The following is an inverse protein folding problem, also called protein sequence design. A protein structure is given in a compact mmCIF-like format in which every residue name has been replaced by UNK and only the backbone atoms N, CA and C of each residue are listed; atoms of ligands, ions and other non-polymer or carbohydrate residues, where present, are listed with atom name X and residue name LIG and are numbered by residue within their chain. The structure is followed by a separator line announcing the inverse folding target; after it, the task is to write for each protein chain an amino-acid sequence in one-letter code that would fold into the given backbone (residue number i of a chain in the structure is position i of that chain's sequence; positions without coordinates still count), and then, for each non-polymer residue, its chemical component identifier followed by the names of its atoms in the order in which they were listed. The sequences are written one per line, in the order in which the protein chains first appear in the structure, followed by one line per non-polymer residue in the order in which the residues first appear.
data_IF_624884749587
#
_entry.id   IF_624884749587
#
_cell.length_a   1.000
_cell.length_b   1.000
_cell.length_c   1.000
_cell.angle_alpha   90.00
_cell.angle_beta   90.00
_cell.angle_gamma   90.00
#
_symmetry.space_group_name_H-M   'P 1'
#
loop_
_entity.id
_entity.type
_entity.pdbx_description
1 polymer ?
#
# COMPACT_ATOMS: atom_id res chain seq x y z
N UNK A 1 -2.30 18.64 27.96
CA UNK A 1 -2.48 17.73 26.35
C UNK A 1 -3.90 17.94 26.15
N UNK A 2 -3.99 18.05 24.82
CA UNK A 2 -5.49 18.56 24.19
C UNK A 2 -5.08 17.76 22.42
N UNK A 3 -6.13 16.97 22.12
CA UNK A 3 -6.13 16.74 20.93
C UNK A 3 -7.03 17.13 19.76
N UNK A 4 -6.60 17.35 18.86
CA UNK A 4 -8.16 17.75 18.45
C UNK A 4 -7.64 17.48 16.04
N UNK A 5 -8.13 17.57 15.59
CA UNK A 5 -8.37 17.51 14.13
C UNK A 5 -7.92 19.04 13.91
N UNK A 6 -6.66 19.35 12.82
CA UNK A 6 -6.73 20.41 13.08
C UNK A 6 -7.72 21.10 11.49
N UNK A 7 -7.51 22.55 11.85
CA UNK A 7 -8.36 23.54 11.20
C UNK A 7 -7.70 25.00 11.08
N UNK A 8 -8.27 25.21 9.40
CA UNK A 8 -7.63 26.88 8.98
C UNK A 8 -6.31 26.95 9.10
N UNK A 9 -6.19 27.68 9.73
CA UNK A 9 -4.66 28.33 9.93
C UNK A 9 -4.08 27.66 10.99
N UNK A 10 -4.22 26.98 11.66
CA UNK A 10 -3.54 25.82 12.43
C UNK A 10 -2.84 24.59 11.48
N UNK A 11 -3.30 24.38 10.16
CA UNK A 11 -2.67 23.53 9.58
C UNK A 11 -0.93 23.87 8.81
N UNK A 12 -1.18 25.43 8.75
CA UNK A 12 -0.26 26.13 8.54
C UNK A 12 1.21 25.75 9.79
N UNK A 13 1.13 25.55 11.24
CA UNK A 13 1.28 25.32 11.98
C UNK A 13 2.36 24.11 12.06
N UNK A 14 1.89 23.05 11.26
CA UNK A 14 2.14 21.52 11.22
C UNK A 14 3.14 21.37 10.00
N UNK A 15 3.64 22.96 9.08
CA UNK A 15 4.71 22.28 8.45
C UNK A 15 6.36 23.23 9.35
N UNK A 16 5.98 24.23 10.07
CA UNK A 16 6.73 24.01 11.29
C UNK A 16 7.37 22.95 12.19
N UNK A 17 6.16 22.39 12.67
CA UNK A 17 6.68 20.61 12.96
C UNK A 17 7.41 19.91 12.51
N UNK A 18 7.07 19.48 11.10
CA UNK A 18 7.57 18.96 10.28
C UNK A 18 8.97 19.40 9.94
N UNK A 19 9.41 20.90 9.52
CA UNK A 19 10.81 21.38 9.70
C UNK A 19 11.07 21.03 10.26
N UNK A 20 11.20 20.91 11.89
CA UNK A 20 11.80 20.49 13.19
C UNK A 20 12.50 19.33 12.76
N UNK A 21 11.16 18.63 12.72
CA UNK A 21 10.64 16.89 13.03
C UNK A 21 11.79 15.94 12.07
N UNK A 22 11.66 16.98 10.45
CA UNK A 22 12.08 15.69 9.25
C UNK A 22 13.91 16.15 8.73
N UNK A 23 14.24 17.98 10.06
CA UNK A 23 15.35 18.41 9.18
C UNK A 23 15.40 18.90 8.30
N UNK A 24 14.04 19.06 7.48
CA UNK A 24 13.93 19.83 6.11
C UNK A 24 13.73 21.50 5.95
N UNK A 25 15.13 22.22 4.68
CA UNK A 25 14.77 23.32 4.41
C UNK A 25 13.27 23.73 4.11
N UNK A 26 13.38 25.15 3.83
CA UNK A 26 12.32 25.97 2.69
C UNK A 26 11.57 25.29 1.80
N UNK A 27 12.97 24.93 1.28
CA UNK A 27 12.76 24.61 -0.34
C UNK A 27 11.40 23.23 -0.48
N UNK A 28 11.80 22.58 0.72
CA UNK A 28 11.14 20.88 0.63
C UNK A 28 10.04 21.30 1.32
N UNK A 29 10.18 22.54 2.46
CA UNK A 29 8.61 22.54 3.30
C UNK A 29 7.51 23.45 2.09
N UNK A 30 7.86 24.30 0.70
CA UNK A 30 7.26 24.70 0.07
C UNK A 30 6.91 23.53 -0.98
N UNK A 31 7.59 22.54 -1.46
CA UNK A 31 6.80 22.02 -1.90
C UNK A 31 5.84 20.81 -1.40
N UNK A 32 6.37 20.52 -0.18
CA UNK A 32 5.20 20.02 0.43
C UNK A 32 3.96 20.65 0.96
N UNK A 33 4.04 21.75 1.27
CA UNK A 33 2.73 22.69 1.04
C UNK A 33 2.05 22.96 -0.58
N UNK A 34 2.87 22.70 -0.98
CA UNK A 34 1.87 22.76 -2.55
C UNK A 34 1.21 21.74 -2.79
N UNK A 35 2.24 20.68 -2.50
CA UNK A 35 1.61 19.27 -2.18
C UNK A 35 0.15 19.00 -1.45
N UNK A 36 -0.23 19.59 -0.65
CA UNK A 36 -1.03 19.41 0.75
C UNK A 36 -2.16 20.39 0.42
N UNK A 37 -2.15 21.51 -0.79
CA UNK A 37 -3.19 22.09 -1.21
C UNK A 37 -3.96 21.46 -2.09
N UNK A 38 -2.97 20.37 -3.18
CA UNK A 38 -3.95 19.80 -4.14
C UNK A 38 -4.44 18.32 -3.53
N UNK A 39 -4.20 17.70 -2.17
CA UNK A 39 -4.81 16.80 -1.27
C UNK A 39 -5.37 16.99 -0.17
N UNK A 40 -5.51 18.31 -0.04
CA UNK A 40 -6.33 18.94 1.44
C UNK A 40 -7.85 18.52 1.79
N UNK A 41 -8.55 18.17 0.57
CA UNK A 41 -10.05 17.77 0.63
C UNK A 41 -9.61 16.73 0.69
N UNK A 42 -8.82 15.56 0.31
CA UNK A 42 -8.76 14.07 0.75
C UNK A 42 -8.17 14.42 2.46
N UNK A 43 -7.40 15.28 3.01
CA UNK A 43 -6.87 14.44 3.94
C UNK A 43 -7.36 15.12 5.17
N UNK A 44 -6.65 14.66 6.72
CA UNK A 44 -7.05 15.63 7.68
C UNK A 44 -5.78 15.44 8.55
N UNK A 45 -6.12 16.11 8.98
CA UNK A 45 -4.31 15.80 10.45
C UNK A 45 -4.46 16.09 11.82
N UNK A 46 -4.30 15.39 12.40
CA UNK A 46 -4.70 15.39 13.91
C UNK A 46 -3.44 15.76 14.77
N UNK A 47 -3.28 16.62 15.34
CA UNK A 47 -2.90 17.53 16.20
C UNK A 47 -2.79 17.43 17.98
N UNK A 48 -1.04 17.67 18.64
CA UNK A 48 -1.15 17.50 19.64
C UNK A 48 -1.00 18.57 20.92
N UNK A 49 -1.59 19.41 21.28
CA UNK A 49 -1.05 20.41 21.90
C UNK A 49 -0.89 20.38 23.24
N UNK A 50 -0.15 21.28 23.75
CA UNK A 50 -0.08 21.89 25.51
C UNK A 50 0.31 23.38 25.10
N UNK A 51 0.80 23.80 26.83
CA UNK A 51 0.65 25.37 26.52
C UNK A 51 1.24 26.34 25.83
N UNK A 52 2.53 25.18 25.16
CA UNK A 52 3.73 25.75 24.32
C UNK A 52 3.02 25.59 22.88
N UNK A 53 1.88 25.25 22.99
CA UNK A 53 1.20 25.15 21.14
C UNK A 53 1.03 23.65 20.57
N UNK A 54 1.68 23.37 19.52
CA UNK A 54 1.28 22.59 18.57
C UNK A 54 2.77 21.83 18.60
N UNK A 55 2.27 20.38 19.56
CA UNK A 55 3.93 19.72 19.97
C UNK A 55 4.19 18.49 18.56
N UNK A 56 2.96 17.60 18.25
CA UNK A 56 3.07 16.64 17.66
C UNK A 56 1.59 16.63 16.52
N UNK A 57 1.88 16.06 15.15
CA UNK A 57 0.74 15.85 13.93
C UNK A 57 0.85 14.31 13.73
N UNK A 58 0.17 14.04 13.18
CA UNK A 58 -0.38 12.68 12.21
C UNK A 58 -1.01 13.38 10.78
N UNK A 59 -0.66 12.77 10.17
CA UNK A 59 -1.59 13.22 8.94
C UNK A 59 -2.23 12.08 8.29
N UNK A 60 -3.48 12.22 7.95
CA UNK A 60 -3.79 11.13 7.02
C UNK A 60 -4.58 11.32 5.93
N UNK A 61 -4.68 10.94 5.01
CA UNK A 61 -4.84 11.04 3.51
C UNK A 61 -5.88 9.93 3.17
N UNK A 62 -6.81 10.09 3.03
CA UNK A 62 -8.65 9.22 2.86
C UNK A 62 -8.35 9.39 0.94
N UNK A 63 -7.47 7.80 1.04
CA UNK A 63 -7.45 7.48 -0.17
C UNK A 63 -7.97 5.18 -0.41
N UNK A 64 -7.71 5.11 -0.84
CA UNK A 64 -8.23 3.51 -1.09
C UNK A 64 -7.94 2.77 -1.98
N UNK A 65 -7.64 1.58 -2.31
CA UNK A 65 -6.97 0.23 -2.03
C UNK A 65 -7.78 -0.56 -2.71
N UNK A 66 -6.68 -1.66 -3.62
CA UNK A 66 -7.33 -2.75 -3.95
C UNK A 66 -7.23 -3.54 -3.15
N UNK A 67 -8.22 -4.18 -2.85
CA UNK A 67 -8.26 -5.90 -2.30
C UNK A 67 -8.51 -7.56 -2.92
N UNK A 68 -8.64 -6.99 -4.38
CA UNK A 68 -8.66 -7.77 -5.11
C UNK A 68 -9.71 -7.41 -6.39
N UNK A 69 -10.00 -8.34 -7.60
CA UNK A 69 -10.40 -7.70 -8.34
C UNK A 69 -11.41 -6.78 -8.28
N UNK A 70 -12.87 -6.74 -7.72
CA UNK A 70 -13.60 -6.37 -7.56
C UNK A 70 -13.61 -5.16 -6.58
N UNK A 71 -12.68 -5.53 -5.71
CA UNK A 71 -12.57 -4.57 -3.99
C UNK A 71 -12.26 -3.76 -3.60
N UNK A 72 -12.71 -2.64 -3.68
CA UNK A 72 -11.79 -1.03 -3.27
C UNK A 72 -12.40 -0.78 -2.07
N UNK A 73 -11.67 -0.26 -1.15
CA UNK A 73 -11.78 -0.16 -0.22
C UNK A 73 -11.44 0.74 0.55
N UNK A 74 -12.03 1.86 1.61
CA UNK A 74 -11.43 3.46 2.29
C UNK A 74 -9.75 2.82 2.63
N UNK A 75 -8.47 3.43 2.30
CA UNK A 75 -7.48 3.38 3.05
C UNK A 75 -7.11 4.98 3.88
N UNK A 76 -6.60 4.86 5.31
CA UNK A 76 -5.85 5.96 5.40
C UNK A 76 -4.50 5.39 5.42
N UNK A 77 -4.27 6.48 4.88
CA UNK A 77 -2.80 6.58 4.70
C UNK A 77 -1.99 7.47 5.47
N UNK A 78 -1.54 7.00 6.23
CA UNK A 78 -1.04 7.93 7.71
C UNK A 78 0.48 8.07 7.11
N UNK A 79 1.02 9.85 7.13
CA UNK A 79 1.91 10.11 6.54
C UNK A 79 2.19 11.49 8.08
N UNK A 80 3.62 12.24 7.31
CA UNK A 80 3.37 13.26 8.43
C UNK A 80 3.56 13.04 10.16
N UNK A 81 3.97 11.69 10.39
CA UNK A 81 4.38 11.15 12.09
C UNK A 81 5.20 12.54 12.65
N UNK A 82 4.89 13.62 13.07
CA UNK A 82 5.97 14.11 13.60
C UNK A 82 5.84 14.51 15.17
N UNK A 83 6.96 14.72 15.93
CA UNK A 83 7.05 15.82 17.31
C UNK A 83 8.28 16.61 17.17
N UNK A 84 7.83 17.72 17.92
CA UNK A 84 9.08 18.32 17.72
C UNK A 84 9.87 18.19 18.96
N UNK A 85 11.39 17.83 18.46
CA UNK A 85 12.60 17.69 19.16
C UNK A 85 12.65 17.80 20.51
N UNK A 86 12.18 18.64 21.35
CA UNK A 86 11.94 19.46 22.79
C UNK A 86 11.38 18.37 23.41
N UNK A 87 10.30 17.84 22.67
CA UNK A 87 9.29 17.62 23.15
C UNK A 87 8.89 16.20 22.76
N UNK A 88 9.90 15.09 22.08
CA UNK A 88 9.98 13.82 22.11
C UNK A 88 9.91 12.71 23.22
N UNK A 89 9.83 11.78 23.28
CA UNK A 89 9.80 10.91 24.67
C UNK A 89 8.17 11.24 25.84
N UNK A 90 7.64 12.01 25.80
CA UNK A 90 6.31 12.45 26.21
C UNK A 90 5.48 12.04 26.01
N UNK A 91 5.21 10.83 24.68
CA UNK A 91 4.08 10.12 24.38
C UNK A 91 3.09 11.04 23.04
N UNK A 92 3.52 12.25 22.86
CA UNK A 92 2.41 13.42 21.69
C UNK A 92 2.61 12.71 20.75
N UNK A 93 3.23 12.03 19.69
CA UNK A 93 2.62 11.72 18.49
C UNK A 93 2.33 9.95 18.71
N UNK A 94 2.41 9.44 20.01
CA UNK A 94 1.18 8.31 20.39
C UNK A 94 0.26 8.58 20.22
N UNK A 95 -0.35 9.66 21.40
CA UNK A 95 -1.19 10.14 21.72
C UNK A 95 -1.79 10.81 20.30
N UNK A 96 -1.29 11.34 19.27
CA UNK A 96 -2.01 12.03 17.75
C UNK A 96 -1.94 10.86 16.84
N UNK A 97 -1.53 9.20 17.33
CA UNK A 97 -1.95 8.09 16.16
C UNK A 97 -3.28 7.63 16.62
N UNK A 98 -3.30 7.22 18.26
CA UNK A 98 -4.57 6.93 18.91
C UNK A 98 -5.77 8.10 18.12
N UNK A 99 -5.76 9.15 18.25
CA UNK A 99 -6.46 10.36 17.68
C UNK A 99 -6.75 9.86 16.15
N UNK A 100 -5.95 10.00 15.08
CA UNK A 100 -6.29 9.03 13.95
C UNK A 100 -7.12 8.40 13.56
N UNK A 101 -6.88 7.18 14.78
CA UNK A 101 -7.53 6.10 14.87
C UNK A 101 -8.91 6.26 14.82
N UNK A 102 -9.06 6.55 15.84
CA UNK A 102 -10.33 7.23 16.04
C UNK A 102 -10.97 8.20 14.97
N UNK A 103 -10.40 8.87 14.65
CA UNK A 103 -10.69 9.95 13.53
C UNK A 103 -10.87 9.04 12.20
N UNK A 104 -10.07 8.26 11.67
CA UNK A 104 -10.48 6.86 10.71
C UNK A 104 -11.85 6.40 10.61
N UNK A 105 -12.42 6.07 11.63
CA UNK A 105 -13.13 5.23 12.79
C UNK A 105 -14.29 5.85 12.38
N UNK A 106 -14.45 7.08 12.55
CA UNK A 106 -15.67 8.15 12.67
C UNK A 106 -15.98 8.07 11.13
N UNK A 107 -14.74 8.15 10.13
CA UNK A 107 -14.79 8.61 8.93
C UNK A 107 -15.71 7.58 7.88
N UNK A 108 -15.37 6.00 8.58
CA UNK A 108 -15.75 5.23 7.26
C UNK A 108 -14.18 4.35 6.95
N UNK A 109 -13.01 4.94 7.69
CA UNK A 109 -11.79 4.52 7.00
C UNK A 109 -11.53 3.51 7.65
N UNK A 110 -11.66 2.19 7.26
CA UNK A 110 -11.52 0.87 8.03
C UNK A 110 -10.21 -0.07 8.16
N UNK A 111 -9.39 0.51 7.30
CA UNK A 111 -8.29 0.15 6.94
C UNK A 111 -7.14 1.11 6.97
N UNK A 112 -5.87 1.42 7.08
CA UNK A 112 -4.64 2.11 7.49
C UNK A 112 -3.46 1.68 6.81
N UNK A 113 -2.93 2.07 5.98
CA UNK A 113 -0.97 1.81 5.89
C UNK A 113 -0.29 2.87 5.87
N UNK A 114 0.82 2.07 6.24
CA UNK A 114 1.83 3.63 6.28
C UNK A 114 3.56 3.00 6.13
N UNK A 115 4.22 3.68 5.65
CA UNK A 115 6.04 3.15 5.35
C UNK A 115 6.51 3.43 6.42
N UNK A 116 6.64 2.63 7.28
CA UNK A 116 7.63 3.36 8.63
C UNK A 116 9.02 4.21 8.76
N UNK A 117 8.76 4.40 9.57
CA UNK A 117 10.74 4.86 10.08
C UNK A 117 11.40 4.26 11.27
N UNK A 118 10.37 3.44 12.06
CA UNK A 118 10.41 2.55 12.35
C UNK A 118 9.49 1.33 12.97
N UNK A 119 9.74 -0.16 12.77
CA UNK A 119 8.86 -1.15 12.82
C UNK A 119 8.47 -1.25 14.19
N UNK A 120 9.38 -0.91 14.95
CA UNK A 120 8.55 -1.58 16.49
C UNK A 120 8.19 -0.33 16.97
N UNK A 121 7.82 0.74 16.60
CA UNK A 121 7.36 2.19 17.25
C UNK A 121 5.73 2.11 16.42
N UNK A 122 5.71 1.17 15.43
CA UNK A 122 4.14 1.32 15.07
C UNK A 122 3.89 -0.15 15.56
N UNK A 123 4.38 -0.70 15.61
CA UNK A 123 3.77 -1.89 16.06
C UNK A 123 3.05 -1.87 17.63
N UNK A 124 3.43 -0.91 18.34
CA UNK A 124 2.85 -0.71 19.85
C UNK A 124 1.76 -0.28 19.05
N UNK A 125 1.26 0.44 18.29
CA UNK A 125 -0.34 0.82 18.08
C UNK A 125 -1.15 0.36 16.86
N UNK A 126 -0.56 -1.25 16.57
CA UNK A 126 -1.08 -1.84 16.06
C UNK A 126 -0.84 -2.17 14.43
N UNK A 127 -0.12 -1.38 13.58
CA UNK A 127 0.44 -1.48 12.39
C UNK A 127 1.18 -3.10 12.52
N UNK A 128 1.47 -3.28 11.48
CA UNK A 128 1.88 -4.67 11.07
C UNK A 128 2.70 -4.82 9.75
N UNK A 129 4.18 -5.19 9.69
CA UNK A 129 4.40 -5.79 8.20
C UNK A 129 3.32 -6.81 7.89
N UNK A 130 2.93 -6.04 6.65
CA UNK A 130 1.92 -6.44 5.50
C UNK A 130 2.36 -7.26 4.33
N UNK A 131 3.83 -6.79 3.93
CA UNK A 131 4.31 -7.14 2.31
C UNK A 131 5.60 -6.51 2.34
N UNK A 132 6.42 -7.13 1.09
CA UNK A 132 7.75 -6.66 0.56
C UNK A 132 7.83 -6.47 -0.45
N UNK A 133 8.63 -5.62 -0.93
CA UNK A 133 9.22 -4.84 -2.61
C UNK A 133 10.45 -5.84 -2.97
N UNK A 134 10.27 -6.48 -3.93
CA UNK A 134 11.17 -7.48 -4.61
C UNK A 134 12.22 -6.41 -5.62
N UNK A 135 13.28 -5.46 -5.27
CA UNK A 135 14.08 -4.73 -6.18
C UNK A 135 14.89 -5.67 -7.01
N UNK A 136 14.54 -5.31 -8.44
CA UNK A 136 14.94 -6.08 -9.57
C UNK A 136 16.34 -5.48 -10.01
N UNK A 137 17.32 -5.68 -10.15
CA UNK A 137 18.35 -4.95 -11.15
C UNK A 137 18.92 -5.88 -12.44
N UNK A 138 18.59 -5.61 -13.52
CA UNK A 138 18.68 -6.49 -14.75
C UNK A 138 19.92 -5.61 -15.23
N UNK A 139 21.10 -6.16 -15.51
CA UNK A 139 22.20 -5.63 -16.80
C UNK A 139 20.90 -5.86 -17.98
N UNK A 140 21.42 -4.70 -18.72
CA UNK A 140 20.52 -4.39 -20.36
C UNK A 140 20.99 -5.47 -20.83
N UNK A 141 22.18 -6.03 -21.56
CA UNK A 141 22.50 -6.67 -22.46
C UNK A 141 22.00 -8.29 -22.36
N UNK A 142 21.83 -8.84 -21.14
CA UNK A 142 20.87 -10.00 -20.96
C UNK A 142 19.27 -10.10 -21.42
N UNK A 143 19.06 -8.85 -21.22
CA UNK A 143 17.68 -8.74 -21.68
C UNK A 143 17.58 -10.00 -23.59
N UNK A 144 16.41 -10.29 -23.88
CA UNK A 144 15.94 -10.87 -25.16
C UNK A 144 15.49 -9.52 -26.39
N UNK A 145 15.69 -9.19 -27.09
CA UNK A 145 14.83 -9.60 -28.21
C UNK A 145 13.36 -10.38 -28.06
N UNK A 146 12.70 -9.55 -28.43
CA UNK A 146 11.34 -10.63 -28.55
C UNK A 146 10.25 -9.89 -29.76
N UNK A 147 10.19 -10.46 -30.91
CA UNK A 147 8.98 -9.92 -31.92
C UNK A 147 7.62 -9.18 -31.73
N UNK A 148 6.96 -9.28 -30.54
CA UNK A 148 6.16 -8.23 -29.70
C UNK A 148 6.79 -7.10 -30.09
N UNK A 149 7.96 -7.04 -29.73
CA UNK A 149 8.28 -5.55 -29.64
C UNK A 149 8.25 -4.69 -30.70
N UNK A 150 7.77 -5.08 -31.63
CA UNK A 150 7.12 -4.26 -32.97
C UNK A 150 6.04 -3.86 -32.66
N UNK A 151 4.88 -4.07 -31.69
CA UNK A 151 3.63 -3.72 -30.93
C UNK A 151 4.18 -2.23 -30.01
N UNK A 152 5.38 -2.25 -29.69
CA UNK A 152 5.73 -1.38 -28.56
C UNK A 152 5.34 0.12 -29.02
N UNK A 153 4.71 0.61 -28.89
CA UNK A 153 4.48 2.09 -29.40
C UNK A 153 4.94 3.69 -27.44
N UNK A 154 5.80 4.55 -27.90
CA UNK A 154 5.57 5.89 -27.31
C UNK A 154 4.01 5.79 -26.44
N UNK A 155 3.78 6.29 -25.43
CA UNK A 155 2.25 7.03 -25.10
C UNK A 155 2.36 8.20 -25.45
N UNK A 156 0.70 8.56 -25.54
CA UNK A 156 0.49 10.44 -25.78
C UNK A 156 -0.55 10.94 -25.09
N UNK A 157 -0.75 11.69 -25.19
CA UNK A 157 -1.67 12.13 -23.90
C UNK A 157 -3.47 11.76 -24.45
N UNK A 158 -3.63 10.94 -25.89
CA UNK A 158 -4.86 9.83 -25.75
C UNK A 158 -5.08 8.99 -24.91
N UNK A 159 -4.09 8.25 -24.55
CA UNK A 159 -3.75 7.30 -24.05
C UNK A 159 -3.64 7.12 -23.07
N UNK A 160 -4.23 8.09 -22.03
CA UNK A 160 -4.78 8.27 -20.44
C UNK A 160 -5.58 7.10 -20.05
N UNK A 161 -6.48 7.10 -20.97
CA UNK A 161 -8.16 6.26 -20.03
C UNK A 161 -7.52 4.84 -20.56
N UNK A 162 -6.90 4.45 -21.61
CA UNK A 162 -6.54 3.02 -21.60
C UNK A 162 -5.02 2.74 -20.64
N UNK A 163 -4.43 3.46 -20.24
CA UNK A 163 -3.34 3.52 -19.05
C UNK A 163 -3.97 3.12 -18.11
N UNK A 164 -4.98 3.76 -17.60
CA UNK A 164 -5.36 3.92 -16.31
C UNK A 164 -6.33 2.55 -16.73
N UNK A 165 -7.34 2.21 -17.69
CA UNK A 165 -7.88 0.77 -17.12
C UNK A 165 -7.00 -0.50 -17.23
N UNK A 166 -6.03 -0.48 -17.79
CA UNK A 166 -4.72 -1.28 -17.90
C UNK A 166 -4.20 -1.38 -16.74
N UNK A 167 -3.96 -0.27 -15.70
CA UNK A 167 -3.49 -0.32 -14.53
C UNK A 167 -4.53 -0.99 -13.05
N UNK A 168 -5.81 -0.71 -13.56
CA UNK A 168 -7.19 -1.14 -12.51
C UNK A 168 -7.28 -2.55 -12.90
N UNK A 169 -6.49 -3.11 -14.03
CA UNK A 169 -7.39 -4.26 -14.42
C UNK A 169 -6.47 -4.75 -13.70
N UNK A 170 -4.38 -4.91 -13.70
CA UNK A 170 -3.39 -4.98 -12.72
C UNK A 170 -3.52 -5.06 -11.36
N UNK A 171 -3.94 -4.13 -11.05
CA UNK A 171 -4.06 -3.58 -9.83
C UNK A 171 -4.78 -4.55 -8.92
N UNK A 172 -5.90 -4.83 -9.53
CA UNK A 172 -6.91 -5.82 -8.81
C UNK A 172 -6.60 -7.24 -8.93
N UNK A 173 -5.98 -7.61 -9.33
CA UNK A 173 -4.83 -9.00 -8.87
C UNK A 173 -4.01 -8.83 -7.70
N UNK A 174 -3.67 -7.80 -7.46
CA UNK A 174 -3.56 -7.89 -5.66
C UNK A 174 -4.26 -7.01 -4.71
N UNK A 175 -3.90 -7.07 -3.46
CA UNK A 175 -4.20 -6.42 -1.90
C UNK A 175 -3.07 -5.59 -1.67
N UNK A 176 -3.40 -4.11 -1.78
CA UNK A 176 -3.02 -2.92 -1.76
C UNK A 176 -2.43 -1.93 -2.44
N UNK A 177 -2.35 -2.04 -3.88
CA UNK A 177 -2.13 -1.57 -5.07
C UNK A 177 -3.24 0.27 -4.84
N UNK A 178 -2.73 0.95 -4.85
CA UNK A 178 -3.98 2.24 -4.65
C UNK A 178 -5.28 2.23 -5.79
N UNK A 179 -6.08 2.41 -5.74
CA UNK A 179 -7.00 2.67 -6.72
C UNK A 179 -6.75 4.52 -6.50
N UNK A 180 -5.94 4.47 -7.72
CA UNK A 180 -5.33 6.37 -7.75
C UNK A 180 -6.79 6.96 -8.24
N UNK A 181 -6.05 8.37 -7.45
CA UNK A 181 -6.96 9.32 -8.17
C UNK A 181 -6.32 10.15 -9.02
N UNK A 182 -6.73 11.50 -9.60
CA UNK A 182 -6.27 12.21 -10.23
C UNK A 182 -5.05 13.09 -10.16
N UNK A 183 -4.90 13.33 -8.73
CA UNK A 183 -3.80 13.73 -8.33
C UNK A 183 -2.36 12.78 -8.79
N UNK A 184 -2.85 11.59 -7.86
CA UNK A 184 -1.71 10.55 -8.38
C UNK A 184 -1.13 10.43 -9.72
N UNK A 185 -2.82 10.18 -10.33
CA UNK A 185 -1.99 9.49 -12.25
C UNK A 185 -1.10 11.00 -12.44
N UNK A 186 -1.63 12.66 -12.32
CA UNK A 186 -0.92 13.55 -12.88
C UNK A 186 0.60 13.34 -12.37
N UNK A 187 0.89 12.73 -11.46
CA UNK A 187 2.52 12.73 -10.76
C UNK A 187 2.83 11.99 -11.71
N UNK A 188 2.56 10.65 -12.17
CA UNK A 188 2.83 9.29 -13.15
C UNK A 188 2.66 9.81 -14.21
N UNK A 189 1.87 10.32 -14.57
CA UNK A 189 1.83 10.92 -16.29
C UNK A 189 2.05 12.19 -16.50
N UNK A 190 1.80 13.50 -16.14
CA UNK A 190 2.29 14.49 -16.44
C UNK A 190 4.12 14.88 -15.99
N UNK A 191 4.54 14.18 -17.47
CA UNK A 191 5.92 14.11 -18.39
C UNK A 191 6.57 16.18 -18.15
N UNK A 192 5.21 16.74 -17.91
CA UNK A 192 6.09 18.26 -18.82
C UNK A 192 7.04 19.06 -17.47
N UNK A 193 6.48 18.57 -16.28
CA UNK A 193 7.16 18.61 -15.18
C UNK A 193 8.47 17.69 -14.74
N UNK A 194 8.94 16.08 -15.03
CA UNK A 194 9.72 15.60 -14.93
C UNK A 194 10.80 15.62 -16.46
N UNK A 195 11.68 15.83 -16.36
CA UNK A 195 12.66 15.94 -17.39
C UNK A 195 13.19 14.56 -17.73
N UNK A 196 12.82 13.82 -19.17
CA UNK A 196 13.85 12.65 -19.10
C UNK A 196 12.69 11.45 -18.91
N UNK A 197 11.29 11.69 -18.51
CA UNK A 197 10.22 11.14 -18.02
C UNK A 197 9.85 10.32 -19.24
N UNK A 198 9.37 8.91 -19.69
CA UNK A 198 8.89 8.31 -21.17
C UNK A 198 8.15 7.30 -20.10
N UNK A 199 6.78 7.06 -21.03
CA UNK A 199 5.94 6.24 -21.01
C UNK A 199 5.14 5.28 -22.45
N UNK A 200 5.80 3.59 -22.25
CA UNK A 200 5.88 2.99 -23.51
C UNK A 200 4.57 1.93 -23.54
N UNK A 201 4.07 2.13 -24.17
CA UNK A 201 2.74 0.51 -24.51
C UNK A 201 2.96 0.06 -25.43
N UNK A 202 1.94 -1.66 -24.61
CA UNK A 202 2.70 -2.80 -25.69
C UNK A 202 0.69 -2.71 -25.88
N UNK A 203 0.54 -3.00 -26.93
CA UNK A 203 -0.65 -2.90 -27.58
C UNK A 203 -1.23 -3.95 -28.79
N UNK A 204 -1.83 -4.55 -28.06
CA UNK A 204 -2.29 -5.70 -28.95
C UNK A 204 -3.65 -6.03 -29.50
N UNK A 205 -4.44 -6.43 -30.54
CA UNK A 205 -5.78 -6.30 -31.67
C UNK A 205 -6.68 -5.41 -30.59
N UNK A 206 -5.85 -4.25 -30.27
CA UNK A 206 -6.92 -3.29 -29.93
C UNK A 206 -6.79 -2.87 -28.08
N UNK A 207 -6.45 -4.14 -27.67
CA UNK A 207 -6.44 -3.69 -26.10
C UNK A 207 -4.82 -3.26 -25.42
N UNK A 208 -4.79 -2.68 -24.51
CA UNK A 208 -3.46 -2.46 -23.91
C UNK A 208 -3.18 -3.20 -22.80
N UNK A 209 -2.12 -4.11 -23.27
CA UNK A 209 -2.03 -5.54 -22.20
C UNK A 209 -1.21 -5.12 -20.90
N UNK A 210 0.22 -3.94 -21.28
CA UNK A 210 0.93 -3.44 -20.90
C UNK A 210 1.53 -2.30 -20.50
N UNK A 211 2.38 -1.61 -19.75
CA UNK A 211 3.26 -0.30 -20.09
C UNK A 211 4.11 -0.56 -19.36
N UNK A 212 5.28 0.44 -20.07
CA UNK A 212 6.15 0.94 -18.81
C UNK A 212 6.54 2.39 -18.99
N UNK A 213 7.02 3.24 -17.55
CA UNK A 213 7.38 4.54 -17.34
C UNK A 213 8.55 4.16 -16.62
N UNK A 214 9.57 5.15 -17.48
CA UNK A 214 10.89 5.23 -16.76
C UNK A 214 11.55 6.29 -16.77
N UNK A 215 12.03 7.05 -16.04
CA UNK A 215 13.04 8.01 -15.89
C UNK A 215 14.79 8.01 -16.84
N UNK A 216 14.66 8.30 -17.97
CA UNK A 216 16.08 8.87 -18.23
C UNK A 216 16.89 9.57 -17.78
N UNK A 217 18.43 9.64 -17.53
CA UNK A 217 19.69 9.85 -17.21
C UNK A 217 20.81 9.19 -17.49
N UNK A 218 22.00 10.03 -17.11
CA UNK A 218 22.97 9.39 -16.98
C UNK A 218 23.66 8.44 -15.32
N UNK A 219 22.33 7.82 -15.07
CA UNK A 219 23.04 6.99 -13.65
C UNK A 219 23.23 5.54 -14.45
N UNK A 220 24.15 4.85 -14.02
CA UNK A 220 24.57 3.56 -14.06
C UNK A 220 23.29 2.94 -13.94
N UNK A 221 22.53 3.00 -13.28
CA UNK A 221 21.00 2.48 -12.93
C UNK A 221 19.50 3.43 -13.42
N UNK A 222 19.00 2.95 -14.14
CA UNK A 222 17.42 3.63 -15.15
C UNK A 222 16.66 3.18 -14.17
N UNK A 223 16.12 3.85 -13.69
CA UNK A 223 14.60 3.59 -13.03
C UNK A 223 13.48 3.31 -13.27
N UNK A 224 12.99 2.27 -13.42
CA UNK A 224 11.51 1.93 -14.08
C UNK A 224 10.54 2.73 -12.98
N UNK A 225 9.79 3.29 -12.77
CA UNK A 225 8.78 3.73 -11.79
C UNK A 225 7.39 2.73 -12.00
N UNK A 226 7.11 2.10 -13.12
CA UNK A 226 6.16 1.25 -13.46
C UNK A 226 6.75 0.21 -14.29
N UNK A 227 5.90 -0.82 -14.12
CA UNK A 227 6.14 -1.96 -15.08
C UNK A 227 5.17 -3.08 -15.17
N UNK A 228 3.91 -2.42 -16.09
CA UNK A 228 3.03 -3.25 -15.84
C UNK A 228 2.51 -3.86 -16.69
N UNK A 229 2.67 -5.44 -16.85
CA UNK A 229 2.08 -6.20 -17.70
C UNK A 229 0.95 -7.15 -17.43
N UNK A 230 -0.02 -7.11 -18.20
CA UNK A 230 -1.71 -8.13 -17.83
C UNK A 230 -0.98 -9.73 -18.24
N UNK A 231 -0.30 -9.91 -19.10
CA UNK A 231 0.27 -11.09 -20.10
C UNK A 231 1.42 -11.19 -20.35
N UNK A 232 1.76 -12.31 -20.59
CA UNK A 232 3.64 -12.65 -20.52
C UNK A 232 4.08 -12.05 -22.00
N UNK A 233 3.42 -12.07 -22.94
CA UNK A 233 3.77 -11.34 -24.17
C UNK A 233 4.07 -10.02 -23.79
N UNK A 234 3.08 -8.84 -23.13
CA UNK A 234 3.05 -7.68 -22.80
C UNK A 234 4.60 -7.44 -22.39
N UNK A 235 5.08 -8.64 -20.87
CA UNK A 235 6.32 -8.45 -20.52
C UNK A 235 7.25 -8.81 -21.33
N UNK A 236 7.34 -9.42 -22.00
CA UNK A 236 8.39 -10.11 -22.76
C UNK A 236 8.46 -8.72 -24.22
N UNK A 237 7.57 -8.05 -24.64
CA UNK A 237 7.59 -7.22 -25.16
C UNK A 237 8.16 -6.24 -24.85
N UNK A 238 7.80 -5.63 -23.57
CA UNK A 238 8.37 -4.57 -22.67
C UNK A 238 9.83 -4.40 -22.55
N UNK A 239 9.87 -6.00 -21.88
CA UNK A 239 11.99 -6.15 -21.83
C UNK A 239 12.29 -5.77 -23.13
N UNK A 240 11.92 -6.59 -24.13
CA UNK A 240 12.62 -6.41 -25.56
C UNK A 240 12.95 -4.67 -26.18
N UNK A 241 11.57 -4.08 -25.54
CA UNK A 241 12.18 -2.57 -26.00
C UNK A 241 13.21 -2.27 -24.40
N UNK A 242 13.46 -2.57 -23.50
CA UNK A 242 14.35 -2.41 -23.06
C UNK A 242 15.98 -2.55 -23.14
N UNK A 243 15.94 -3.87 -24.05
CA UNK A 243 16.98 -4.26 -25.07
C UNK A 243 17.41 -3.53 -25.75
N UNK A 244 16.51 -2.50 -26.76
CA UNK A 244 17.09 -1.37 -27.15
C UNK A 244 18.18 -0.32 -26.75
N UNK A 245 17.58 -0.29 -25.52
CA UNK A 245 18.68 0.63 -24.74
C UNK A 245 19.78 0.47 -24.19
N UNK A 246 20.63 -0.98 -24.97
CA UNK A 246 21.92 -1.38 -24.13
C UNK A 246 23.22 -0.69 -24.62
N UNK A 247 23.22 0.33 -25.65
CA UNK A 247 23.69 1.63 -26.07
C UNK A 247 23.92 2.29 -25.19
N UNK A 248 23.00 2.72 -24.22
CA UNK A 248 22.93 4.03 -23.39
C UNK A 248 22.61 3.26 -22.02
N UNK A 249 21.65 2.62 -21.37
CA UNK A 249 21.87 2.46 -20.30
C UNK A 249 22.69 0.61 -19.93
N UNK A 250 23.30 0.90 -18.39
CA UNK A 250 23.66 -0.41 -18.45
C UNK A 250 22.82 -1.33 -17.76
N UNK A 251 21.83 -0.78 -16.69
CA UNK A 251 21.37 -1.65 -16.32
C UNK A 251 19.42 -1.15 -15.83
N UNK A 252 18.66 -1.55 -15.58
CA UNK A 252 17.34 -1.28 -15.62
C UNK A 252 17.02 -1.80 -13.94
N UNK A 253 16.26 -0.93 -13.19
CA UNK A 253 15.80 -1.29 -11.69
C UNK A 253 14.16 -0.96 -11.61
N UNK A 254 13.64 -1.96 -11.01
CA UNK A 254 12.25 -1.80 -10.81
C UNK A 254 11.96 -2.64 -9.82
N UNK A 255 10.61 -2.47 -9.18
CA UNK A 255 10.30 -2.62 -7.85
C UNK A 255 8.99 -4.14 -8.83
N UNK A 256 9.23 -5.18 -8.23
CA UNK A 256 8.02 -6.59 -8.67
C UNK A 256 7.61 -6.83 -7.65
N UNK A 257 6.63 -7.29 -7.92
CA UNK A 257 5.89 -8.53 -7.02
C UNK A 257 6.26 -9.97 -6.65
N UNK A 258 6.41 -10.43 -5.97
CA UNK A 258 6.48 -11.80 -5.36
C UNK A 258 6.18 -13.15 -6.01
N UNK A 259 5.15 -12.56 -6.60
CA UNK A 259 4.62 -13.99 -7.65
C UNK A 259 5.24 -12.90 -9.48
N UNK A 260 6.14 -12.56 -9.62
CA UNK A 260 6.30 -12.00 -10.86
C UNK A 260 6.63 -13.09 -11.98
N UNK A 261 6.21 -13.13 -13.10
CA UNK A 261 6.62 -14.17 -13.84
C UNK A 261 7.96 -14.32 -14.66
N UNK A 262 8.42 -13.05 -14.36
CA UNK A 262 10.09 -12.91 -14.60
C UNK A 262 10.93 -13.83 -14.00
N UNK A 263 10.52 -14.52 -13.22
CA UNK A 263 11.55 -15.13 -12.40
C UNK A 263 11.49 -16.62 -13.06
N UNK A 264 10.41 -17.04 -13.61
CA UNK A 264 10.32 -17.89 -14.41
C UNK A 264 11.13 -18.22 -15.62
N UNK A 265 11.51 -17.12 -16.35
CA UNK A 265 11.79 -16.78 -17.75
C UNK A 265 13.61 -16.23 -17.59
N UNK A 266 14.04 -15.62 -16.71
CA UNK A 266 15.29 -15.42 -16.24
C UNK A 266 15.67 -15.54 -15.41
N UNK A 267 17.21 -16.77 -15.77
CA UNK A 267 18.43 -17.41 -15.15
C UNK A 267 19.59 -16.87 -15.34
N UNK A 268 20.06 -15.90 -14.93
CA UNK A 268 21.03 -15.19 -14.84
C UNK A 268 22.18 -14.72 -13.57
N UNK A 269 23.19 -15.02 -13.70
CA UNK A 269 23.93 -14.73 -12.21
C UNK A 269 24.41 -12.85 -11.65
N UNK A 270 23.65 -12.45 -12.77
CA UNK A 270 24.33 -10.92 -12.71
C UNK A 270 22.55 -10.44 -12.38
N UNK A 271 21.53 -10.92 -12.18
CA UNK A 271 20.00 -10.12 -11.79
C UNK A 271 20.67 -10.24 -10.38
N UNK A 272 20.24 -9.03 -9.96
CA UNK A 272 20.19 -8.58 -8.42
C UNK A 272 18.99 -8.88 -8.39
N UNK A 273 18.07 -9.30 -6.75
CA UNK A 273 17.50 -9.08 -6.33
C UNK A 273 17.45 -8.48 -4.96
N UNK A 274 16.74 -8.00 -4.35
CA UNK A 274 16.44 -7.32 -3.08
C UNK A 274 15.39 -7.72 -2.40
N UNK A 275 15.26 -8.05 -1.20
CA UNK A 275 13.76 -8.40 -0.93
C UNK A 275 14.10 -7.25 0.57
N UNK A 276 13.03 -6.30 0.19
CA UNK A 276 13.04 -5.65 1.79
C UNK A 276 11.35 -5.62 2.10
N UNK A 277 11.50 -5.35 3.37
CA UNK A 277 10.19 -4.86 3.95
C UNK A 277 9.22 -3.92 3.26
N UNK A 278 8.22 -3.85 3.01
CA UNK A 278 7.59 -2.70 2.55
C UNK A 278 6.85 -1.39 3.09
N UNK A 279 5.78 -2.12 3.86
CA UNK A 279 5.02 -0.85 4.25
C UNK A 279 4.12 -1.81 5.45
N UNK A 280 3.40 -0.93 6.34
CA UNK A 280 2.62 -1.91 7.45
C UNK A 280 1.58 -1.55 6.75
N UNK A 281 0.43 -2.31 7.48
CA UNK A 281 -0.97 -2.37 7.23
C UNK A 281 -1.57 -2.42 9.14
N UNK A 282 -2.79 -1.96 8.79
CA UNK A 282 -3.49 -1.80 9.99
C UNK A 282 -5.23 -2.26 10.01
N UNK A 283 -5.60 -3.03 10.25
CA UNK A 283 -7.26 -2.71 10.73
C UNK A 283 -7.66 -2.34 11.80
N UNK A 284 -8.58 -1.28 11.01
CA UNK A 284 -9.17 0.18 11.80
C UNK A 284 -10.11 -0.28 12.96
N UNK A 285 -11.43 -0.86 12.22
CA UNK A 285 -12.47 -1.54 12.67
C UNK A 285 -12.68 -2.66 11.82
N UNK A 286 -12.66 -3.31 12.79
CA UNK A 286 -12.86 -4.85 12.96
C UNK A 286 -13.99 -5.28 11.79
N UNK A 287 -15.21 -5.05 12.44
CA UNK A 287 -16.79 -5.36 11.54
C UNK A 287 -16.78 -4.42 10.26
N UNK A 288 -16.37 -3.09 10.06
CA UNK A 288 -15.93 -2.55 8.67
C UNK A 288 -15.52 -2.93 7.77
N UNK A 289 -13.93 -2.97 8.03
CA UNK A 289 -13.08 -4.18 7.58
C UNK A 289 -13.53 -5.36 7.26
N UNK A 290 -13.30 -6.22 7.97
CA UNK A 290 -14.58 -8.07 7.37
C UNK A 290 -15.41 -7.54 6.62
N UNK A 291 -16.44 -6.94 6.73
CA UNK A 291 -17.52 -6.74 5.79
C UNK A 291 -17.30 -5.75 4.09
N UNK A 292 -16.52 -5.67 4.61
CA UNK A 292 -16.09 -4.52 2.86
C UNK A 292 -15.10 -5.60 2.82
N UNK A 293 -14.59 -6.87 2.82
CA UNK A 293 -14.28 -8.16 2.29
C UNK A 293 -14.81 -8.69 1.57
N UNK A 294 -14.59 -9.30 0.71
CA UNK A 294 -15.19 -9.99 -0.38
C UNK A 294 -14.18 -11.39 -0.49
N UNK A 295 -14.54 -12.27 0.07
CA UNK A 295 -14.05 -13.70 0.25
C UNK A 295 -14.90 -14.63 -1.38
N UNK A 296 -13.81 -15.43 -1.80
CA UNK A 296 -14.07 -16.30 -2.90
C UNK A 296 -15.92 -16.97 -2.68
N UNK A 297 -16.59 -16.63 -4.15
CA UNK A 297 -17.93 -17.15 -4.06
C UNK A 297 -18.03 -18.31 -3.81
N UNK A 298 -16.97 -19.20 -3.91
CA UNK A 298 -17.23 -20.45 -3.46
C UNK A 298 -17.05 -20.92 -1.93
N UNK A 299 -16.23 -19.82 -1.29
CA UNK A 299 -16.10 -20.12 -0.03
C UNK A 299 -17.28 -19.21 0.73
N UNK A 300 -17.58 -20.19 2.01
CA UNK A 300 -18.40 -19.96 2.71
C UNK A 300 -17.73 -20.64 4.32
N UNK A 301 -18.25 -20.34 5.50
CA UNK A 301 -17.92 -20.86 7.04
C UNK A 301 -18.45 -19.57 8.50
N UNK A 302 -17.93 -20.17 9.37
CA UNK A 302 -18.71 -19.56 10.54
C UNK A 302 -17.03 -19.80 10.90
N UNK A 303 -16.73 -18.44 11.75
CA UNK A 303 -15.49 -18.27 12.53
C UNK A 303 -15.94 -17.52 13.97
N UNK A 304 -15.54 -18.09 15.00
CA UNK A 304 -15.57 -17.05 16.32
C UNK A 304 -14.33 -16.73 16.56
N UNK A 305 -13.76 -15.07 15.74
CA UNK A 305 -12.41 -15.00 15.75
C UNK A 305 -12.35 -13.93 17.47
N UNK A 306 -11.42 -13.88 18.05
CA UNK A 306 -10.83 -13.24 19.42
C UNK A 306 -9.96 -12.03 19.14
N UNK A 307 -10.34 -10.66 18.62
CA UNK A 307 -9.68 -9.97 18.41
C UNK A 307 -8.94 -9.78 19.66
N UNK A 308 -7.71 -8.94 19.94
CA UNK A 308 -7.52 -8.41 21.15
C UNK A 308 -6.08 -7.23 20.05
N UNK A 309 -6.71 -5.59 20.99
CA UNK A 309 -6.39 -4.71 20.13
C UNK A 309 -5.99 -3.64 20.99
N UNK A 310 -4.96 -3.10 21.75
CA UNK A 310 -4.65 -2.66 23.27
C UNK A 310 -4.78 -1.15 22.70
N UNK A 311 -4.92 -0.48 21.82
CA UNK A 311 -4.70 0.73 21.18
C UNK A 311 -6.36 1.53 20.50
N UNK A 312 -7.07 0.26 19.97
CA UNK A 312 -8.41 0.25 19.88
C UNK A 312 -9.63 -0.67 20.02
N UNK A 313 -9.74 0.00 21.59
CA UNK A 313 -10.83 -0.90 22.33
C UNK A 313 -12.09 -1.29 21.83
N UNK A 314 -12.27 -0.60 21.21
CA UNK A 314 -13.36 -1.25 20.23
C UNK A 314 -13.13 -2.65 19.20
N UNK A 315 -11.82 -2.93 19.03
CA UNK A 315 -12.09 -3.90 18.61
C UNK A 315 -11.83 -5.34 19.12
N UNK A 316 -11.37 -5.11 20.78
CA UNK A 316 -10.78 -6.57 21.55
C UNK A 316 -12.60 -7.18 22.24
N UNK A 317 -12.75 -8.05 21.12
CA UNK A 317 -13.69 -8.91 21.96
C UNK A 317 -13.81 -10.23 20.53
N UNK A 318 -15.02 -11.18 21.09
CA UNK A 318 -15.05 -12.35 19.98
C UNK A 318 -16.05 -11.96 19.03
N UNK A 319 -15.74 -11.88 18.03
CA UNK A 319 -16.20 -11.34 16.33
C UNK A 319 -17.15 -13.18 15.88
N UNK A 320 -18.56 -13.02 15.58
CA UNK A 320 -18.71 -14.41 15.11
C UNK A 320 -18.73 -13.70 13.56
N UNK A 321 -18.03 -14.08 12.76
CA UNK A 321 -17.76 -13.99 11.13
C UNK A 321 -18.48 -15.16 10.89
N UNK A 322 -19.52 -15.13 9.48
CA UNK A 322 -20.29 -15.77 8.48
C UNK A 322 -19.50 -15.26 7.14
N UNK A 323 -19.39 -15.82 7.09
CA UNK A 323 -19.39 -15.48 5.24
C UNK A 323 -20.22 -16.44 4.10
N UNK A 324 -20.25 -16.51 2.47
CA UNK A 324 -21.01 -16.84 1.84
C UNK A 324 -21.29 -16.46 0.54
N UNK A 325 -21.31 -16.68 -0.38
CA UNK A 325 -21.36 -15.83 -2.04
C UNK A 325 -20.73 -14.54 -2.00
N UNK A 326 -19.64 -14.30 -1.34
CA UNK A 326 -18.89 -13.74 -1.53
C UNK A 326 -19.10 -12.21 -0.77
N UNK A 327 -20.35 -12.69 0.31
CA UNK A 327 -20.16 -11.73 1.24
C UNK A 327 -19.88 -12.05 3.24
N UNK A 328 -19.58 -11.30 3.85
CA UNK A 328 -19.64 -11.20 4.98
C UNK A 328 -20.29 -10.59 6.14
N UNK A 329 -21.28 -11.58 6.92
CA UNK A 329 -21.65 -10.85 8.33
C UNK A 329 -20.53 -10.82 9.29
N UNK A 330 -20.33 -9.53 10.01
CA UNK A 330 -19.84 -9.75 11.46
C UNK A 330 -20.64 -9.04 12.93
N UNK A 331 -20.61 -9.80 13.75
CA UNK A 331 -21.46 -9.47 14.98
C UNK A 331 -20.66 -9.57 15.91
N UNK A 332 -20.51 -9.04 17.13
CA UNK A 332 -20.46 -9.37 18.54
C UNK A 332 -20.93 -10.79 19.26
N UNK A 333 -20.22 -11.68 19.83
CA UNK A 333 -20.50 -12.62 20.01
C UNK A 333 -19.94 -13.46 21.65
N UNK A 334 -20.80 -13.51 22.52
CA UNK A 334 -20.07 -14.17 23.76
C UNK A 334 -19.67 -15.37 23.89
N UNK A 335 -19.69 -16.63 22.24
CA UNK A 335 -19.29 -18.06 22.33
C UNK A 335 -17.94 -17.76 22.44
N UNK A 336 -17.42 -18.77 23.16
CA UNK A 336 -16.15 -19.68 22.94
C UNK A 336 -15.34 -18.98 21.56
N UNK A 337 -14.36 -18.72 21.59
CA UNK A 337 -13.66 -18.18 20.08
C UNK A 337 -12.81 -19.63 19.37
N UNK A 338 -12.82 -19.57 18.34
CA UNK A 338 -12.12 -20.92 17.54
C UNK A 338 -10.49 -20.58 17.45
N UNK A 339 -10.58 -19.08 17.35
CA UNK A 339 -9.37 -18.53 17.09
C UNK A 339 -8.95 -17.57 17.62
N UNK A 340 -8.12 -17.63 18.59
CA UNK A 340 -6.89 -16.43 18.62
C UNK A 340 -6.18 -15.04 18.60
N UNK A 341 -6.71 -14.49 17.77
CA UNK A 341 -5.34 -13.61 17.34
C UNK A 341 -5.18 -11.49 18.35
N UNK A 342 -3.72 -11.14 17.85
CA UNK A 342 -3.86 -9.97 18.20
C UNK A 342 -4.39 -9.02 17.16
N UNK A 343 -4.50 -8.13 16.93
CA UNK A 343 -4.92 -6.55 15.78
C UNK A 343 -3.25 -7.05 14.68
N UNK A 344 -2.65 -7.20 15.02
CA UNK A 344 -1.55 -7.07 13.87
C UNK A 344 -1.50 -8.82 13.27
N UNK A 345 -1.84 -9.43 13.84
CA UNK A 345 -1.91 -10.73 12.88
C UNK A 345 -3.32 -10.69 12.31
N UNK A 346 -4.37 -10.44 12.54
CA UNK A 346 -5.81 -9.98 11.75
C UNK A 346 -5.38 -9.08 10.53
N UNK A 347 -4.57 -7.85 11.12
CA UNK A 347 -3.98 -7.03 9.43
C UNK A 347 -3.15 -8.02 8.49
N UNK A 348 -2.67 -8.63 8.61
CA UNK A 348 -1.37 -9.54 8.11
C UNK A 348 -2.21 -10.49 7.32
N UNK A 349 -3.50 -10.71 8.08
CA UNK A 349 -3.92 -11.65 7.49
C UNK A 349 -5.10 -11.18 6.39
N UNK A 350 -5.78 -9.87 7.10
CA UNK A 350 -6.50 -9.05 5.95
C UNK A 350 -5.64 -8.71 4.58
N UNK A 351 -4.48 -8.66 4.88
CA UNK A 351 -3.87 -8.06 3.57
C UNK A 351 -2.80 -9.23 2.90
N UNK A 352 -3.25 -10.19 3.26
CA UNK A 352 -2.58 -11.96 2.96
C UNK A 352 -1.24 -11.79 2.48
N UNK A 353 -0.43 -11.08 3.81
CA UNK A 353 0.60 -11.53 3.83
C UNK A 353 1.10 -11.09 5.27
N UNK A 354 1.53 -12.09 5.82
CA UNK A 354 1.75 -13.47 5.70
C UNK A 354 0.36 -13.77 5.80
N UNK A 355 0.31 -15.50 5.15
CA UNK A 355 -0.89 -15.80 5.09
C UNK A 355 -1.85 -16.65 6.37
N UNK A 356 -2.62 -17.35 6.73
CA UNK A 356 -3.05 -17.36 8.17
C UNK A 356 -2.40 -18.77 8.29
N UNK A 357 -1.72 -19.71 7.10
CA UNK A 357 -0.99 -20.80 7.46
C UNK A 357 0.37 -20.50 7.95
N UNK A 358 0.73 -19.57 7.22
CA UNK A 358 2.01 -18.61 8.08
C UNK A 358 1.99 -18.32 9.15
N UNK A 359 1.35 -17.34 9.74
CA UNK A 359 0.49 -16.73 10.95
C UNK A 359 0.56 -17.90 12.23
N UNK A 360 0.04 -19.36 11.69
CA UNK A 360 0.13 -20.59 12.74
C UNK A 360 1.54 -20.87 12.73
N UNK A 361 1.55 -20.92 11.88
CA UNK A 361 3.36 -21.51 11.86
C UNK A 361 4.58 -20.99 13.05
N UNK A 362 4.14 -19.05 12.65
CA UNK A 362 4.85 -18.05 13.04
C UNK A 362 4.25 -18.26 14.48
N UNK A 363 3.39 -18.96 15.30
CA UNK A 363 2.51 -18.53 16.50
C UNK A 363 1.99 -17.51 16.51
N UNK A 364 1.48 -16.93 15.94
CA UNK A 364 1.07 -15.64 15.71
C UNK A 364 -0.55 -15.40 15.98
N UNK A 365 -1.29 -16.84 16.20
CA UNK A 365 -2.65 -16.99 16.67
C UNK A 365 -2.28 -18.36 17.49
N UNK A 366 -3.62 -18.54 18.12
CA UNK A 366 -4.31 -19.67 18.66
C UNK A 366 -5.35 -20.12 17.91
N UNK A 367 -5.27 -21.44 17.57
CA UNK A 367 -6.19 -22.21 16.89
C UNK A 367 -7.17 -23.57 18.36
N UNK A 368 -8.06 -22.91 19.03
CA UNK A 368 -9.33 -23.44 19.68
C UNK A 368 -10.31 -24.62 19.44
N UNK A 369 -10.51 -24.57 17.82
CA UNK A 369 -11.04 -24.95 16.82
C UNK A 369 -10.76 -25.19 15.46
N UNK A 370 -10.13 -26.44 15.01
CA UNK A 370 -9.62 -26.70 13.45
C UNK A 370 -10.89 -26.39 12.83
N UNK A 371 -12.19 -26.26 12.90
CA UNK A 371 -12.86 -25.97 11.58
C UNK A 371 -13.19 -24.49 11.74
N UNK A 372 -13.59 -23.64 12.82
CA UNK A 372 -13.11 -22.37 12.83
C UNK A 372 -11.78 -21.85 11.97
N UNK A 373 -10.69 -22.63 12.26
CA UNK A 373 -9.50 -22.27 11.55
C UNK A 373 -9.37 -22.33 9.81
N UNK A 374 -10.19 -23.52 9.66
CA UNK A 374 -10.43 -24.06 8.06
C UNK A 374 -11.18 -22.84 7.49
N UNK A 375 -12.35 -22.49 8.29
CA UNK A 375 -13.15 -21.24 7.95
C UNK A 375 -11.86 -19.91 7.56
N UNK A 376 -11.69 -19.31 8.75
CA UNK A 376 -10.53 -18.33 8.78
C UNK A 376 -9.59 -18.58 7.87
N UNK A 377 -8.91 -19.28 7.37
CA UNK A 377 -8.23 -19.52 5.70
C UNK A 377 -9.01 -19.46 4.45
N UNK A 378 -10.40 -20.35 4.81
CA UNK A 378 -11.28 -19.90 3.55
C UNK A 378 -11.01 -18.39 3.15
N UNK A 379 -11.97 -17.93 4.34
CA UNK A 379 -12.37 -16.25 4.61
C UNK A 379 -11.13 -15.30 3.88
N UNK A 380 -9.69 -15.20 4.53
CA UNK A 380 -8.63 -14.97 3.72
C UNK A 380 -8.11 -14.99 2.84
N UNK A 381 -8.50 -16.40 2.04
CA UNK A 381 -7.50 -17.02 0.68
C UNK A 381 -7.96 -15.81 0.02
N UNK A 382 -6.69 -15.37 -1.35
CA UNK A 382 -7.07 -14.42 -2.01
C UNK A 382 -5.72 -13.96 -2.74
N UNK A 383 -5.27 -12.60 -3.02
CA UNK A 383 -4.32 -12.23 -3.95
C UNK A 383 -3.31 -11.54 -2.73
N UNK A 384 -1.92 -11.75 -2.84
CA UNK A 384 -1.06 -11.35 -1.64
C UNK A 384 -0.93 -9.50 -2.25
N UNK A 385 -0.32 -9.55 -1.05
CA UNK A 385 0.26 -8.02 -1.38
C UNK A 385 0.61 -7.43 -1.58
N UNK A 386 0.82 -6.60 -2.04
CA UNK A 386 1.62 -6.02 -3.45
C UNK A 386 1.40 -4.04 -3.52
N UNK A 387 2.46 -3.62 -3.20
CA UNK A 387 1.94 -1.96 -3.49
C UNK A 387 3.29 -1.65 -4.21
N UNK A 388 3.17 -0.59 -5.15
CA UNK A 388 3.89 0.02 -5.95
C UNK A 388 3.99 1.73 -5.96
N UNK A 389 3.09 2.54 -4.80
CA UNK A 389 2.55 3.34 -4.66
C UNK A 389 3.22 4.07 -3.26
N UNK A 390 4.19 4.93 -3.34
CA UNK A 390 4.35 6.14 -2.51
C UNK A 390 3.79 7.49 -1.68
N UNK A 391 3.09 7.23 -0.73
CA UNK A 391 2.10 8.31 0.48
C UNK A 391 2.82 9.03 1.11
#
# INVERSE_FOLDING_TARGET
MELRVLAGAEQEQTYYVWSQAFERGDREMRQWKEWGEKIKEQTFTVGVFDAAGLQATVLVMNTRVHLGPEVIVAMGAVGGVACLPATRGKGYAGAALKGALEQMRAQGIWTSMLFPFSWEYYRRFGWEWIGTQRRCVLPTNILRSDPETEHVRAATPADRAAILACYTQFAGQYRGMLARDEVAWNDILDHSKKEYTYTYLYERDGDLEGYLTFRGGKEEETWIREFISRTPRAQRALLGLLRRHEMQVNKFRWNAPDDDPLWSQFYHWDIEVKIMPATMGRVVDVPGALQAWKPARSAQGTVHLAVQDECAPWNSRTWRVEFEDGKVEVRPTDAPPHVRMDIQALSQAYFGTPTVEALRAADRLTVEDETGYTALRALFAGPMMWINDDF
#
